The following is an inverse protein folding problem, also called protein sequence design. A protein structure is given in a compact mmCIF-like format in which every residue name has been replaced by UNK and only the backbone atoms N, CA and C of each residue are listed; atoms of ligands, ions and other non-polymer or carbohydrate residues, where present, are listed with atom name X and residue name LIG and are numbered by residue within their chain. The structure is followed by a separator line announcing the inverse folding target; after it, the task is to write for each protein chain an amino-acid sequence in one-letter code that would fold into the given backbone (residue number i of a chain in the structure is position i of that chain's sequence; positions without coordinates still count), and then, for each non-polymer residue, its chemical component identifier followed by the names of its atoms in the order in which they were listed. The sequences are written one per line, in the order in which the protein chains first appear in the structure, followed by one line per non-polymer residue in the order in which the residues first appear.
data_IF_217556416232
#
_entry.id   IF_217556416232
#
_cell.length_a   1.000
_cell.length_b   1.000
_cell.length_c   1.000
_cell.angle_alpha   90.00
_cell.angle_beta   90.00
_cell.angle_gamma   90.00
#
_symmetry.space_group_name_H-M   'P 1'
#
loop_
_entity.id
_entity.type
_entity.pdbx_description
1 polymer ?
#
# COMPACT_ATOMS: atom_id res chain seq x y z
N UNK A 1 4.92 -3.99 -68.85
CA UNK A 1 4.60 -3.46 -67.95
C UNK A 1 5.13 -4.59 -66.64
N UNK A 2 5.77 -4.12 -65.53
CA UNK A 2 5.82 -4.81 -64.75
C UNK A 2 6.40 -3.76 -63.65
N UNK A 3 5.75 -3.55 -62.49
CA UNK A 3 5.35 -4.11 -61.06
C UNK A 3 6.69 -3.55 -60.05
N UNK A 4 6.19 -3.30 -59.07
CA UNK A 4 6.91 -2.59 -57.92
C UNK A 4 7.98 -3.01 -57.35
N UNK A 5 9.01 -1.88 -56.69
CA UNK A 5 9.17 -2.28 -55.04
C UNK A 5 9.68 -1.24 -54.48
N UNK A 6 8.93 -0.34 -53.95
CA UNK A 6 10.13 1.04 -53.13
C UNK A 6 9.47 1.10 -51.75
N UNK A 7 9.74 0.30 -51.02
CA UNK A 7 9.53 0.08 -49.57
C UNK A 7 10.38 -0.40 -48.29
N UNK A 8 11.68 -0.58 -48.74
CA UNK A 8 12.96 -1.09 -47.92
C UNK A 8 13.51 -0.61 -47.68
N UNK A 9 14.11 0.48 -46.78
CA UNK A 9 14.85 1.34 -46.72
C UNK A 9 15.07 2.11 -45.35
N UNK A 10 14.43 1.16 -44.21
CA UNK A 10 14.00 2.23 -42.66
C UNK A 10 13.95 1.00 -41.81
N UNK A 11 15.01 0.34 -41.97
CA UNK A 11 14.69 -0.72 -40.57
C UNK A 11 16.33 -1.20 -40.18
N UNK A 12 17.61 -0.25 -40.21
CA UNK A 12 19.00 -0.89 -40.15
C UNK A 12 19.67 0.78 -38.81
N UNK A 13 18.93 1.21 -38.12
CA UNK A 13 19.72 2.26 -37.58
C UNK A 13 19.62 2.19 -35.63
N UNK A 14 18.76 1.14 -34.96
CA UNK A 14 18.12 1.38 -33.81
C UNK A 14 19.37 0.17 -32.84
N UNK A 15 20.11 -0.73 -33.52
CA UNK A 15 20.46 -2.31 -32.86
C UNK A 15 22.21 -1.41 -32.44
N UNK A 16 22.66 -0.62 -32.57
CA UNK A 16 24.16 -0.26 -32.47
C UNK A 16 24.43 0.91 -31.81
N UNK A 17 23.92 1.46 -30.63
CA UNK A 17 24.61 1.49 -29.46
C UNK A 17 24.46 1.32 -28.00
N UNK A 18 23.99 0.14 -27.98
CA UNK A 18 24.38 -0.84 -26.59
C UNK A 18 25.56 -1.74 -26.34
N UNK A 19 26.85 -1.34 -27.09
CA UNK A 19 27.64 -1.94 -26.74
C UNK A 19 28.77 -1.14 -26.74
N UNK A 20 29.15 -0.29 -25.36
CA UNK A 20 30.72 -0.03 -24.77
C UNK A 20 30.53 1.22 -23.97
N UNK A 21 30.52 0.77 -22.39
CA UNK A 21 31.21 1.42 -21.53
C UNK A 21 31.55 0.69 -20.45
N UNK A 22 31.94 -0.45 -20.25
CA UNK A 22 33.07 -0.73 -18.73
C UNK A 22 34.46 -0.54 -19.45
N UNK A 23 35.51 -0.06 -18.71
CA UNK A 23 35.21 0.00 -17.03
C UNK A 23 36.33 0.99 -16.64
N UNK A 24 36.12 1.70 -15.50
CA UNK A 24 37.01 1.63 -14.20
C UNK A 24 36.58 2.33 -12.98
N UNK A 25 36.29 1.69 -11.88
CA UNK A 25 36.54 2.55 -10.55
C UNK A 25 36.72 1.28 -9.60
N UNK A 26 37.92 1.46 -8.98
CA UNK A 26 39.18 0.22 -7.41
C UNK A 26 37.89 1.05 -6.44
N UNK A 27 37.53 -0.12 -5.68
CA UNK A 27 36.75 -0.07 -4.49
C UNK A 27 37.52 0.77 -3.26
N UNK A 28 37.81 1.84 -2.69
CA UNK A 28 38.05 2.20 -1.60
C UNK A 28 37.26 1.84 -0.17
N UNK A 29 38.39 1.21 0.76
CA UNK A 29 38.05 0.57 1.68
C UNK A 29 37.43 1.63 3.38
N UNK A 30 36.33 1.30 3.54
CA UNK A 30 35.68 1.77 4.55
C UNK A 30 36.61 1.95 5.54
N UNK A 31 37.06 3.36 6.43
CA UNK A 31 37.86 3.38 8.04
C UNK A 31 36.77 3.46 8.65
N UNK A 32 36.78 2.20 9.39
CA UNK A 32 36.08 1.92 10.57
C UNK A 32 37.04 2.64 11.89
N UNK A 33 36.40 3.90 12.54
CA UNK A 33 36.31 4.49 13.60
C UNK A 33 35.28 3.64 14.81
N UNK A 34 36.01 2.76 15.25
CA UNK A 34 35.68 2.75 16.68
C UNK A 34 35.91 3.55 17.45
N UNK A 35 34.80 3.69 18.83
CA UNK A 35 34.45 4.58 19.76
C UNK A 35 33.77 3.54 20.90
N UNK A 36 34.86 2.64 21.77
CA UNK A 36 34.03 2.18 22.92
C UNK A 36 34.87 2.27 23.71
N UNK A 37 33.90 2.73 25.27
CA UNK A 37 34.57 2.82 26.96
C UNK A 37 36.00 3.12 27.25
N UNK A 38 36.05 3.58 29.02
CA UNK A 38 37.14 4.17 29.64
C UNK A 38 36.60 5.39 29.95
N UNK A 39 36.11 5.86 31.34
CA UNK A 39 35.92 5.09 32.66
C UNK A 39 36.76 5.67 33.76
N UNK A 40 36.20 5.49 35.30
CA UNK A 40 36.59 6.19 36.32
C UNK A 40 36.64 8.06 36.42
N UNK A 41 36.50 8.22 37.30
CA UNK A 41 36.36 7.67 38.53
C UNK A 41 35.42 7.95 40.44
N UNK A 42 35.56 7.63 41.04
CA UNK A 42 34.95 7.77 42.58
C UNK A 42 33.76 8.60 43.32
N UNK A 43 33.48 8.17 44.31
CA UNK A 43 32.44 9.04 44.89
C UNK A 43 31.45 8.45 45.72
N UNK A 44 31.81 7.84 46.95
CA UNK A 44 30.70 7.53 48.17
C UNK A 44 29.94 9.43 49.02
N UNK A 45 28.91 8.73 48.88
CA UNK A 45 28.37 7.89 49.88
C UNK A 45 26.26 7.80 50.67
N UNK A 46 25.97 7.16 51.36
CA UNK A 46 24.87 6.81 51.50
C UNK A 46 24.98 6.68 53.21
N UNK A 47 23.41 7.46 53.60
CA UNK A 47 22.61 6.54 54.47
C UNK A 47 21.07 7.15 54.55
N UNK A 48 20.24 6.89 55.35
CA UNK A 48 19.30 6.19 54.99
C UNK A 48 18.12 6.07 56.21
N UNK A 49 16.98 5.65 55.56
CA UNK A 49 15.58 5.88 56.07
C UNK A 49 15.70 7.49 56.73
N UNK A 50 13.86 7.33 57.35
CA UNK A 50 12.86 7.06 57.47
C UNK A 50 11.82 7.46 57.31
N UNK A 51 10.22 6.89 57.59
CA UNK A 51 9.41 7.43 57.92
C UNK A 51 8.32 8.44 57.25
N UNK A 52 7.17 7.52 56.68
CA UNK A 52 5.52 7.41 56.82
C UNK A 52 4.83 8.36 57.97
N UNK A 53 3.76 9.13 58.08
CA UNK A 53 2.41 9.25 57.32
C UNK A 53 1.54 10.30 57.05
N UNK A 54 0.56 10.31 57.02
CA UNK A 54 -0.84 10.79 57.19
C UNK A 54 -0.88 12.02 56.05
N UNK A 55 -2.52 11.47 55.23
CA UNK A 55 -3.62 12.18 55.26
C UNK A 55 -3.89 13.33 54.85
N UNK A 56 -4.86 13.53 53.58
CA UNK A 56 -5.56 14.64 53.41
C UNK A 56 -7.24 13.87 52.49
N UNK A 57 -7.87 14.26 52.55
CA UNK A 57 -9.48 13.25 51.44
C UNK A 57 -10.41 14.34 51.00
N UNK A 58 -10.53 14.26 49.82
CA UNK A 58 -11.81 14.87 49.19
C UNK A 58 -12.85 13.73 48.44
N UNK A 59 -14.38 13.97 48.65
CA UNK A 59 -15.38 13.03 47.68
C UNK A 59 -15.21 13.63 46.17
N UNK A 60 -15.83 12.78 45.44
CA UNK A 60 -17.36 12.76 45.42
C UNK A 60 -17.95 11.70 44.54
N UNK A 61 -18.62 10.70 45.12
CA UNK A 61 -19.47 9.90 44.94
C UNK A 61 -20.31 9.89 43.57
N UNK A 62 -20.57 9.50 42.59
CA UNK A 62 -21.91 8.89 42.19
C UNK A 62 -22.29 7.28 41.68
N UNK A 63 -22.53 6.21 42.04
CA UNK A 63 -22.95 5.17 41.19
C UNK A 63 -23.99 5.10 40.71
N UNK A 64 -24.46 4.25 40.04
CA UNK A 64 -25.94 3.39 40.05
C UNK A 64 -26.90 4.27 39.16
N UNK A 65 -27.78 3.73 38.33
CA UNK A 65 -28.28 2.71 37.54
C UNK A 65 -28.11 3.01 36.02
N UNK A 66 -28.53 2.01 34.69
CA UNK A 66 -28.95 0.76 34.41
C UNK A 66 -28.69 0.29 33.47
N UNK A 67 -29.12 -1.37 33.61
CA UNK A 67 -28.34 -1.97 31.79
C UNK A 67 -30.23 -2.50 31.59
N UNK A 68 -30.28 -2.21 30.02
CA UNK A 68 -31.14 -2.67 29.35
C UNK A 68 -30.85 -3.94 28.34
N UNK A 69 -31.50 -4.51 28.20
CA UNK A 69 -31.33 -5.48 27.34
C UNK A 69 -32.08 -5.48 25.80
N UNK A 70 -31.46 -5.73 24.73
CA UNK A 70 -32.18 -5.85 23.85
C UNK A 70 -32.00 -5.04 22.61
N UNK A 71 -29.86 -4.95 22.20
CA UNK A 71 -29.60 -4.79 20.84
C UNK A 71 -28.34 -4.91 20.93
N UNK A 72 -28.02 -5.86 19.93
CA UNK A 72 -26.54 -6.22 19.48
C UNK A 72 -25.85 -4.81 18.56
N UNK A 73 -25.56 -3.60 19.57
CA UNK A 73 -24.78 -2.79 18.67
C UNK A 73 -23.91 -3.49 17.70
N UNK A 74 -23.86 -3.12 16.61
CA UNK A 74 -22.91 -3.56 16.09
C UNK A 74 -21.41 -2.42 15.99
N UNK A 75 -20.82 -3.21 16.54
CA UNK A 75 -19.61 -2.71 17.64
C UNK A 75 -19.00 -1.47 16.71
N UNK A 76 -19.00 -0.42 16.57
CA UNK A 76 -19.43 0.93 15.59
C UNK A 76 -17.23 1.10 15.42
N UNK A 77 -16.78 0.96 14.43
CA UNK A 77 -15.00 0.43 14.30
C UNK A 77 -14.99 1.95 13.94
N UNK A 78 -14.14 2.43 14.93
CA UNK A 78 -14.31 3.94 14.64
C UNK A 78 -13.01 4.55 13.82
N UNK A 79 -12.50 3.57 13.05
CA UNK A 79 -11.09 3.62 12.06
C UNK A 79 -11.84 4.08 10.61
N UNK A 80 -12.91 3.27 9.93
CA UNK A 80 -13.59 3.34 9.03
C UNK A 80 -13.56 5.51 8.45
N UNK A 81 -13.76 5.38 7.00
CA UNK A 81 -13.44 6.84 6.86
C UNK A 81 -15.25 6.56 5.04
N UNK A 82 -16.09 6.29 5.81
CA UNK A 82 -17.02 6.13 4.56
C UNK A 82 -17.27 7.39 3.43
N UNK A 83 -17.04 8.98 4.53
CA UNK A 83 -17.41 10.10 3.21
C UNK A 83 -15.73 10.18 2.34
N UNK A 84 -14.60 9.25 2.39
CA UNK A 84 -13.98 9.44 2.07
C UNK A 84 -13.52 8.99 0.36
N UNK A 85 -12.62 9.40 -0.71
CA UNK A 85 -12.77 9.26 -1.65
C UNK A 85 -11.95 10.18 -2.62
N UNK A 86 -11.38 9.20 -3.99
CA UNK A 86 -9.99 9.67 -4.70
C UNK A 86 -9.94 11.00 -4.74
N UNK A 87 -8.78 11.43 -4.37
CA UNK A 87 -7.92 13.23 -4.28
C UNK A 87 -8.57 13.78 -6.16
N UNK A 88 -9.39 15.02 -6.20
CA UNK A 88 -10.08 15.35 -7.15
C UNK A 88 -9.26 15.88 -7.97
N UNK A 89 -7.79 16.78 -7.80
CA UNK A 89 -7.03 16.98 -8.04
C UNK A 89 -6.15 16.39 -8.89
N UNK A 90 -6.92 15.40 -10.07
CA UNK A 90 -6.03 14.27 -10.45
C UNK A 90 -6.04 15.42 -12.04
N UNK A 91 -5.07 16.26 -12.02
CA UNK A 91 -4.83 17.07 -13.01
C UNK A 91 -4.02 17.21 -13.92
N UNK A 92 -3.57 15.49 -13.77
CA UNK A 92 -2.40 14.68 -14.82
C UNK A 92 -3.89 14.25 -15.74
N UNK A 93 -3.17 14.26 -17.64
CA UNK A 93 -4.12 13.44 -18.17
C UNK A 93 -4.51 12.16 -18.08
N UNK A 94 -3.40 11.47 -17.87
CA UNK A 94 -3.34 9.75 -17.49
C UNK A 94 -4.36 9.46 -16.16
N UNK A 95 -4.96 9.75 -15.66
CA UNK A 95 -6.39 9.27 -14.67
C UNK A 95 -7.48 10.28 -14.54
N UNK A 96 -8.62 9.49 -14.99
CA UNK A 96 -9.75 10.38 -14.72
C UNK A 96 -10.61 9.64 -14.07
N UNK A 97 -10.99 10.76 -12.49
CA UNK A 97 -12.27 10.49 -11.86
C UNK A 97 -13.65 10.53 -12.88
N UNK A 98 -13.23 9.03 -13.16
CA UNK A 98 -15.28 9.08 -14.29
C UNK A 98 -16.50 9.13 -12.83
N UNK A 99 -16.42 8.72 -11.73
CA UNK A 99 -16.85 8.56 -10.05
C UNK A 99 -16.31 9.32 -8.97
N UNK A 100 -16.52 9.99 -8.01
CA UNK A 100 -15.33 9.92 -6.50
C UNK A 100 -14.59 9.12 -6.38
N UNK A 101 -15.34 7.80 -6.44
CA UNK A 101 -14.74 6.40 -5.85
C UNK A 101 -14.50 5.18 -7.18
N UNK A 102 -14.46 5.74 -8.56
CA UNK A 102 -14.23 5.13 -9.81
C UNK A 102 -13.12 5.30 -10.68
N UNK A 103 -11.90 5.15 -10.80
CA UNK A 103 -10.89 5.85 -11.33
C UNK A 103 -10.33 4.69 -12.49
N UNK A 104 -9.82 5.68 -13.79
CA UNK A 104 -9.94 5.02 -14.96
C UNK A 104 -8.69 5.88 -15.52
N UNK A 105 -7.52 4.82 -15.93
CA UNK A 105 -6.15 4.95 -16.39
C UNK A 105 -6.52 5.59 -18.33
N UNK A 106 -6.00 6.44 -18.94
CA UNK A 106 -6.14 6.55 -20.31
C UNK A 106 -5.41 6.73 -21.26
N UNK A 107 -4.21 7.64 -21.09
CA UNK A 107 -3.08 8.30 -21.92
C UNK A 107 -1.31 7.31 -21.54
N UNK A 108 -0.42 7.45 -22.49
CA UNK A 108 0.45 6.85 -22.43
C UNK A 108 1.81 7.63 -21.53
N UNK A 109 1.44 8.00 -20.26
CA UNK A 109 2.67 8.75 -19.59
C UNK A 109 2.82 8.02 -18.39
N UNK A 110 2.91 6.98 -18.39
CA UNK A 110 3.53 6.02 -17.71
C UNK A 110 3.19 5.59 -16.00
N UNK A 111 3.22 4.46 -15.35
CA UNK A 111 2.66 4.52 -14.39
C UNK A 111 2.00 5.76 -13.53
N UNK A 112 0.91 5.25 -13.06
CA UNK A 112 0.32 6.69 -12.46
C UNK A 112 -0.29 6.27 -10.99
N UNK A 113 -0.47 7.13 -10.00
CA UNK A 113 -0.56 6.83 -8.73
C UNK A 113 -1.68 7.76 -8.10
N UNK A 114 -3.10 7.56 -7.11
CA UNK A 114 -3.85 8.17 -6.78
C UNK A 114 -3.84 7.76 -5.48
N UNK A 115 -4.26 9.09 -4.51
CA UNK A 115 -4.09 8.65 -3.10
C UNK A 115 -6.10 9.25 -2.81
N UNK A 116 -6.42 8.76 -2.01
CA UNK A 116 -7.66 9.76 -1.47
C UNK A 116 -7.33 10.96 -0.58
N UNK A 117 -8.63 11.62 -0.49
CA UNK A 117 -8.60 12.95 0.02
C UNK A 117 -8.12 12.84 1.71
N UNK A 118 -8.52 12.44 2.50
CA UNK A 118 -8.39 12.32 3.85
C UNK A 118 -7.34 10.83 4.29
N UNK A 119 -5.99 10.80 5.10
CA UNK A 119 -5.59 10.07 5.79
C UNK A 119 -5.94 8.98 6.68
N UNK A 120 -5.40 8.30 7.09
CA UNK A 120 -5.89 7.22 8.05
C UNK A 120 -6.29 7.65 8.92
N UNK A 121 -6.84 7.58 10.14
CA UNK A 121 -7.21 8.09 11.49
C UNK A 121 -6.35 8.25 12.50
N UNK A 122 -5.58 9.00 12.61
CA UNK A 122 -4.95 9.08 14.00
C UNK A 122 -5.18 8.49 15.66
N UNK A 123 -5.97 7.79 15.33
CA UNK A 123 -6.57 7.41 16.83
C UNK A 123 -6.24 5.69 17.19
N UNK A 124 -6.10 5.73 18.56
CA UNK A 124 -5.25 4.58 19.41
C UNK A 124 -6.15 3.45 19.29
N UNK A 125 -6.92 3.02 18.49
CA UNK A 125 -7.64 1.63 18.22
C UNK A 125 -8.90 1.65 17.30
N UNK A 126 -9.25 0.71 16.60
CA UNK A 126 -10.15 0.57 15.42
C UNK A 126 -9.35 -0.35 13.79
N UNK A 127 -10.19 -0.41 13.47
CA UNK A 127 -9.58 -0.83 11.85
C UNK A 127 -9.91 0.17 10.75
N UNK A 128 -8.27 0.57 10.58
CA UNK A 128 -9.00 1.12 8.93
C UNK A 128 -9.10 0.34 7.92
N UNK A 129 -10.18 0.20 7.17
CA UNK A 129 -9.91 -0.68 6.12
C UNK A 129 -10.66 0.27 4.82
N UNK A 130 -10.24 0.19 3.84
CA UNK A 130 -10.92 0.02 2.57
C UNK A 130 -10.81 -1.16 1.13
N UNK A 131 -11.78 -1.42 0.49
CA UNK A 131 -11.96 -1.96 -0.90
C UNK A 131 -11.80 -1.91 -1.76
N UNK A 132 -11.03 -2.14 -3.15
CA UNK A 132 -11.09 -1.99 -4.30
C UNK A 132 -11.40 -3.19 -5.10
N UNK A 133 -12.36 -2.90 -6.14
CA UNK A 133 -12.83 -4.00 -7.14
C UNK A 133 -12.35 -3.25 -8.72
N UNK A 134 -11.52 -5.03 -9.35
CA UNK A 134 -10.90 -4.44 -10.41
C UNK A 134 -12.19 -4.60 -11.41
N UNK A 135 -12.32 -3.37 -12.20
CA UNK A 135 -13.90 -3.31 -12.86
C UNK A 135 -12.78 -3.53 -14.61
N UNK A 136 -11.88 -3.28 -14.45
CA UNK A 136 -11.23 -3.48 -16.21
C UNK A 136 -9.39 -3.36 -16.16
N UNK A 137 -8.63 -4.51 -17.05
CA UNK A 137 -7.60 -4.53 -16.85
C UNK A 137 -7.18 -4.74 -18.54
N UNK A 138 -6.14 -4.32 -19.11
CA UNK A 138 -5.42 -4.36 -20.10
C UNK A 138 -3.78 -5.16 -20.08
N UNK A 139 -3.61 -5.54 -21.13
CA UNK A 139 -1.83 -6.71 -21.08
C UNK A 139 -1.02 -5.34 -20.51
N UNK A 140 -0.27 -6.29 -19.49
CA UNK A 140 1.22 -5.52 -19.31
C UNK A 140 0.89 -4.54 -17.84
N UNK A 141 -0.82 -4.40 -17.47
CA UNK A 141 -0.52 -3.04 -16.80
C UNK A 141 -0.27 -4.01 -15.28
N UNK A 142 0.71 -3.18 -14.60
CA UNK A 142 0.60 -3.77 -12.87
C UNK A 142 -0.65 -3.11 -12.41
N UNK A 143 -1.29 -3.13 -11.09
CA UNK A 143 -2.43 -2.89 -10.28
C UNK A 143 -1.50 -2.94 -8.89
N UNK A 144 -1.10 -1.47 -8.25
CA UNK A 144 -0.72 -1.60 -6.72
C UNK A 144 -1.65 -0.80 -6.04
N UNK A 145 -2.10 -1.29 -4.66
CA UNK A 145 -3.47 -1.42 -4.08
C UNK A 145 -2.62 -1.26 -2.69
N UNK A 146 -3.03 -0.21 -1.70
CA UNK A 146 -2.20 0.02 -0.61
C UNK A 146 -1.82 1.57 -0.21
N UNK A 147 -0.69 2.13 0.61
CA UNK A 147 -0.94 3.09 1.26
C UNK A 147 0.70 4.08 1.08
N UNK A 148 0.19 5.52 0.91
CA UNK A 148 1.54 6.38 0.29
C UNK A 148 1.31 7.34 1.40
N UNK A 149 2.16 7.89 1.71
CA UNK A 149 3.19 9.02 2.59
C UNK A 149 2.39 10.27 1.71
N UNK A 150 2.13 10.63 1.10
CA UNK A 150 1.81 11.67 -0.26
C UNK A 150 0.60 11.74 -0.93
N UNK A 151 -0.55 13.22 -0.45
CA UNK A 151 -1.45 13.21 -0.68
C UNK A 151 -1.27 13.39 -2.27
N UNK A 152 -2.71 13.16 -3.35
CA UNK A 152 -2.82 14.03 -4.52
C UNK A 152 -1.70 12.63 -5.22
N UNK A 153 -1.26 12.99 -6.42
CA UNK A 153 0.11 12.52 -8.29
C UNK A 153 0.83 12.81 -7.52
N UNK A 154 2.49 12.27 -7.49
CA UNK A 154 3.57 12.53 -7.36
C UNK A 154 3.71 11.87 -8.94
N UNK A 155 4.50 12.45 -9.95
CA UNK A 155 4.52 12.26 -10.95
C UNK A 155 5.26 11.53 -11.65
N UNK A 156 6.63 10.52 -10.77
CA UNK A 156 7.28 9.79 -11.12
C UNK A 156 7.25 8.51 -9.81
N UNK A 157 6.24 8.39 -8.85
CA UNK A 157 6.43 7.54 -8.08
C UNK A 157 5.44 6.69 -7.98
N UNK A 158 5.61 5.46 -8.21
CA UNK A 158 4.92 4.07 -7.89
C UNK A 158 4.52 3.34 -6.99
N UNK A 159 3.40 3.42 -6.19
CA UNK A 159 2.97 2.82 -4.89
C UNK A 159 3.66 1.57 -4.36
N UNK A 160 4.35 1.13 -3.73
CA UNK A 160 5.17 -0.24 -3.02
C UNK A 160 6.88 0.29 -3.60
N UNK A 161 6.58 0.29 -5.16
CA UNK A 161 8.09 0.27 -6.04
C UNK A 161 8.87 1.57 -5.88
N UNK A 162 8.43 2.67 -5.21
CA UNK A 162 8.94 3.73 -5.16
C UNK A 162 8.36 4.39 -3.64
N UNK A 163 6.99 4.60 -3.55
CA UNK A 163 6.14 5.30 -2.40
C UNK A 163 5.98 4.11 -1.53
N UNK A 164 5.72 4.50 -0.15
CA UNK A 164 4.95 3.41 0.65
C UNK A 164 4.69 2.16 0.86
N UNK A 165 3.69 1.83 1.02
CA UNK A 165 3.22 0.15 1.29
C UNK A 165 2.43 -0.37 -0.02
N UNK A 166 2.00 -1.62 -0.62
CA UNK A 166 1.45 -1.74 -1.53
C UNK A 166 1.12 -3.55 -1.29
N UNK A 167 -0.12 -3.89 -2.06
CA UNK A 167 -0.14 -5.10 -2.17
C UNK A 167 -0.45 -5.14 -3.70
N UNK A 168 0.32 -6.02 -4.96
CA UNK A 168 0.70 -5.75 -6.69
C UNK A 168 -0.33 -7.02 -7.02
N UNK A 169 -0.59 -6.78 -8.47
CA UNK A 169 -1.13 -8.19 -8.95
C UNK A 169 -0.81 -9.54 -9.18
N UNK A 170 0.57 -9.05 -9.07
CA UNK A 170 1.56 -10.07 -9.21
C UNK A 170 1.58 -11.49 -7.96
N UNK A 171 1.06 -10.60 -6.78
CA UNK A 171 1.21 -11.35 -5.76
C UNK A 171 2.54 -10.66 -4.47
N UNK A 172 2.76 -9.39 -4.58
CA UNK A 172 3.98 -9.36 -3.78
C UNK A 172 3.37 -8.26 -3.00
N UNK A 173 3.82 -8.13 -1.75
CA UNK A 173 3.66 -7.00 -0.49
C UNK A 173 5.02 -6.08 -0.63
N UNK A 174 4.39 -4.81 -1.26
CA UNK A 174 5.71 -3.76 -0.94
C UNK A 174 6.04 -3.10 0.02
N UNK A 175 7.16 -3.02 0.11
CA UNK A 175 7.76 -1.34 1.47
C UNK A 175 8.04 -1.73 2.73
N UNK A 176 8.00 -3.32 3.13
CA UNK A 176 8.10 -4.15 4.48
C UNK A 176 9.24 -4.54 4.59
N UNK A 177 10.43 -4.03 5.01
CA UNK A 177 11.78 -4.81 5.29
C UNK A 177 12.04 -5.31 6.62
N UNK A 178 11.83 -7.11 6.24
CA UNK A 178 12.69 -8.11 7.19
C UNK A 178 13.81 -9.40 6.66
N UNK A 179 13.96 -9.73 7.66
CA UNK A 179 14.90 -10.89 7.29
C UNK A 179 13.85 -11.91 6.46
N UNK A 180 14.37 -12.17 5.30
CA UNK A 180 13.47 -13.18 4.34
C UNK A 180 12.49 -12.32 3.71
N UNK A 181 12.50 -10.92 3.15
CA UNK A 181 11.94 -9.91 2.15
C UNK A 181 12.91 -10.47 0.86
N UNK A 182 13.00 -10.06 0.13
CA UNK A 182 13.39 -9.52 -1.79
C UNK A 182 13.33 -8.67 -2.01
N UNK A 183 14.42 -7.65 -2.51
CA UNK A 183 14.59 -6.46 -2.64
C UNK A 183 14.67 -6.52 -4.68
N UNK A 184 13.94 -4.97 -4.91
CA UNK A 184 13.72 -4.85 -6.29
C UNK A 184 15.76 -4.18 -6.80
N UNK A 185 15.45 -5.09 -8.04
CA UNK A 185 16.74 -4.86 -8.40
C UNK A 185 17.10 -3.69 -9.30
N UNK A 186 15.83 -2.40 -9.55
CA UNK A 186 15.92 -1.24 -9.99
C UNK A 186 15.50 -0.41 -9.57
N UNK A 187 14.44 -0.38 -8.23
CA UNK A 187 14.42 0.23 -6.63
C UNK A 187 14.94 0.17 -5.85
N UNK A 188 15.29 -0.78 -5.64
CA UNK A 188 15.83 -1.05 -4.39
C UNK A 188 15.18 -1.55 -2.98
N UNK A 189 13.86 -1.10 -3.68
CA UNK A 189 12.41 -1.18 -2.53
C UNK A 189 12.52 -2.96 -2.09
N UNK A 190 12.46 -3.09 -0.85
CA UNK A 190 11.79 -4.63 -0.14
C UNK A 190 10.59 -5.15 -0.48
N UNK A 191 10.43 -6.39 -0.80
CA UNK A 191 9.00 -6.94 -1.26
C UNK A 191 8.88 -8.64 -0.75
N UNK A 192 7.69 -9.24 -0.44
CA UNK A 192 7.40 -10.33 -0.17
C UNK A 192 7.06 -11.02 -1.53
N UNK A 193 7.20 -12.14 -1.48
CA UNK A 193 6.32 -12.75 -2.92
C UNK A 193 5.56 -14.08 -2.00
N UNK A 194 5.00 -14.62 -3.04
CA UNK A 194 4.11 -15.67 -2.70
C UNK A 194 2.73 -15.71 -2.15
N UNK A 195 2.34 -14.32 -2.66
CA UNK A 195 0.65 -14.16 -1.88
C UNK A 195 -0.09 -14.66 -3.25
N UNK A 196 -1.50 -14.34 -2.94
CA UNK A 196 -2.53 -14.75 -4.44
C UNK A 196 -1.93 -13.79 -5.35
N UNK A 197 -2.38 -14.29 -6.11
CA UNK A 197 -2.38 -12.98 -7.69
C UNK A 197 -3.91 -13.06 -7.77
N UNK A 198 -4.39 -11.31 -8.25
CA UNK A 198 -5.01 -10.85 -8.77
C UNK A 198 -5.43 -10.13 -9.95
N UNK A 199 -6.57 -10.18 -10.13
CA UNK A 199 -6.79 -9.61 -11.79
C UNK A 199 -5.73 -10.40 -12.50
N UNK A 200 -6.04 -11.82 -12.72
CA UNK A 200 -5.14 -12.91 -12.95
C UNK A 200 -5.17 -12.90 -14.78
N UNK A 201 -3.82 -12.88 -15.76
CA UNK A 201 -4.01 -13.58 -16.92
C UNK A 201 -4.50 -15.13 -16.70
N UNK A 202 -5.03 -14.99 -17.99
CA UNK A 202 -5.51 -16.40 -18.57
C UNK A 202 -5.54 -16.86 -19.96
N UNK A 203 -5.13 -17.79 -20.32
CA UNK A 203 -5.70 -17.97 -22.07
C UNK A 203 -6.43 -18.99 -21.75
N UNK A 204 -7.61 -18.48 -22.95
CA UNK A 204 -8.74 -18.64 -23.01
C UNK A 204 -9.26 -18.96 -24.69
N UNK A 205 -10.17 -19.68 -24.84
CA UNK A 205 -10.65 -20.17 -26.78
C UNK A 205 -11.83 -19.71 -26.80
N UNK A 206 -11.82 -18.51 -27.50
CA UNK A 206 -13.00 -17.74 -28.03
C UNK A 206 -12.91 -18.04 -29.35
N UNK A 207 -14.25 -18.55 -29.86
CA UNK A 207 -14.38 -19.05 -31.69
C UNK A 207 -13.33 -19.49 -32.03
N UNK A 208 -12.73 -20.25 -31.84
CA UNK A 208 -11.84 -21.12 -31.77
C UNK A 208 -10.07 -20.19 -31.88
N UNK A 209 -10.29 -19.34 -31.41
CA UNK A 209 -9.19 -18.54 -31.43
C UNK A 209 -8.29 -18.38 -30.20
N UNK A 210 -7.49 -18.31 -29.72
CA UNK A 210 -6.53 -18.51 -28.16
C UNK A 210 -6.32 -16.89 -28.13
N UNK A 211 -7.01 -16.72 -26.89
CA UNK A 211 -7.57 -15.31 -26.70
C UNK A 211 -6.90 -14.86 -24.91
N UNK A 212 -5.78 -14.10 -25.13
CA UNK A 212 -5.12 -13.61 -23.78
C UNK A 212 -6.36 -13.10 -22.84
N UNK A 213 -7.28 -13.53 -21.74
CA UNK A 213 -7.74 -12.07 -20.83
C UNK A 213 -7.47 -11.95 -19.47
N UNK A 214 -7.95 -11.14 -18.79
CA UNK A 214 -7.57 -10.82 -17.47
C UNK A 214 -9.11 -10.92 -16.52
N UNK A 215 -8.80 -12.36 -15.40
CA UNK A 215 -10.02 -12.06 -14.78
C UNK A 215 -10.51 -10.63 -13.97
N UNK A 216 -11.57 -10.03 -14.04
CA UNK A 216 -11.82 -9.24 -13.77
C UNK A 216 -12.88 -9.64 -12.45
N UNK A 217 -13.57 -8.47 -11.29
CA UNK A 217 -14.40 -8.64 -10.40
C UNK A 217 -13.84 -8.82 -8.94
N UNK A 218 -12.30 -9.16 -9.22
CA UNK A 218 -11.41 -9.15 -7.95
C UNK A 218 -11.94 -7.96 -7.13
N UNK A 219 -11.83 -8.84 -5.51
CA UNK A 219 -12.27 -7.36 -4.58
C UNK A 219 -10.70 -7.41 -3.86
N UNK A 220 -10.04 -6.52 -3.39
CA UNK A 220 -8.68 -6.44 -2.77
C UNK A 220 -8.84 -5.43 -1.83
N UNK A 221 -9.52 -5.89 -0.75
CA UNK A 221 -8.40 -5.03 0.89
C UNK A 221 -7.83 -4.76 1.26
N UNK A 222 -7.58 -3.69 1.30
CA UNK A 222 -6.10 -2.80 2.33
C UNK A 222 -6.87 -2.08 3.58
N UNK A 223 -6.06 -2.39 4.99
CA UNK A 223 -6.48 -1.93 6.05
C UNK A 223 -5.11 -1.64 6.93
N UNK A 224 -5.56 -0.94 8.23
CA UNK A 224 -4.36 -1.14 9.21
C UNK A 224 -5.19 -1.20 10.41
N UNK A 225 -4.75 -2.17 11.57
CA UNK A 225 -5.12 -2.66 12.89
C UNK A 225 -4.35 -1.30 13.47
N UNK A 226 -5.11 -0.01 14.11
CA UNK A 226 -4.76 0.92 14.84
C UNK A 226 -3.68 0.97 15.72
N UNK A 227 -3.86 -0.26 16.53
CA UNK A 227 -3.59 -0.42 17.49
C UNK A 227 -1.77 -1.14 17.44
N UNK A 228 -1.71 -2.05 16.62
CA UNK A 228 -0.57 -3.09 16.07
C UNK A 228 -0.09 -1.99 15.02
N UNK A 229 -0.22 -1.00 14.68
CA UNK A 229 0.32 -0.48 13.22
C UNK A 229 0.09 -1.96 11.70
N UNK A 230 -0.04 -2.82 12.16
CA UNK A 230 -0.07 -4.22 11.06
C UNK A 230 -1.19 -3.73 9.86
N UNK A 231 -0.44 -3.61 8.60
CA UNK A 231 -0.91 -3.64 7.48
C UNK A 231 -2.42 -4.62 7.27
N UNK A 232 -3.68 -5.27 6.95
CA UNK A 232 -4.25 -5.79 6.72
C UNK A 232 -4.56 -5.65 4.91
N UNK A 233 -3.90 -6.91 4.29
CA UNK A 233 -4.28 -7.16 3.42
C UNK A 233 -5.86 -8.27 2.93
N UNK A 234 -6.71 -8.29 2.27
CA UNK A 234 -7.92 -9.21 1.63
C UNK A 234 -7.38 -9.50 0.09
N UNK A 235 -8.19 -10.76 0.09
CA UNK A 235 -8.29 -11.06 -1.10
C UNK A 235 -9.61 -12.03 -1.55
N UNK A 236 -10.82 -10.95 -2.20
CA UNK A 236 -12.17 -11.62 -2.40
C UNK A 236 -12.76 -12.48 -1.21
N UNK A 237 -12.61 -11.51 -0.08
CA UNK A 237 -12.99 -11.49 1.13
C UNK A 237 -12.24 -12.27 1.94
N UNK A 238 -11.26 -13.14 1.61
CA UNK A 238 -9.87 -13.94 2.47
C UNK A 238 -9.15 -13.36 2.87
N UNK A 239 -9.26 -13.23 4.42
CA UNK A 239 -7.06 -12.29 5.02
C UNK A 239 -6.54 -13.07 4.12
N UNK A 240 -5.39 -12.26 3.80
CA UNK A 240 -3.95 -12.69 3.42
C UNK A 240 -3.17 -13.09 4.73
N UNK A 241 -1.75 -13.36 4.68
CA UNK A 241 -0.90 -13.36 5.29
C UNK A 241 -0.24 -12.40 5.40
N UNK A 242 -0.25 -11.06 6.06
CA UNK A 242 0.39 -10.06 6.98
C UNK A 242 0.87 -9.97 7.60
N UNK A 243 1.21 -11.04 8.18
CA UNK A 243 2.28 -11.09 9.86
C UNK A 243 3.65 -10.38 9.40
N UNK A 244 4.03 -9.49 10.89
CA UNK A 244 5.03 -8.61 11.17
C UNK A 244 5.27 -7.72 9.66
N UNK A 245 4.17 -7.67 8.95
CA UNK A 245 4.15 -6.54 7.97
C UNK A 245 3.52 -5.15 8.49
N UNK A 246 4.53 -4.31 9.39
CA UNK A 246 4.33 -2.89 9.87
C UNK A 246 4.41 -1.73 9.03
N UNK A 247 3.26 -0.68 9.26
CA UNK A 247 3.44 0.71 8.96
C UNK A 247 4.21 1.39 9.74
N UNK A 248 4.59 2.37 9.49
CA UNK A 248 4.79 3.76 9.91
C UNK A 248 3.69 4.43 10.73
N UNK A 249 3.21 4.80 11.84
CA UNK A 249 2.46 5.23 12.69
C UNK A 249 2.54 6.89 12.94
N UNK A 250 3.97 7.38 12.39
CA UNK A 250 3.88 8.92 12.96
C UNK A 250 3.75 9.84 11.42
N UNK A 251 3.86 8.62 9.89
CA UNK A 251 3.89 9.58 9.13
C UNK A 251 1.76 10.13 8.58
N UNK A 252 1.11 10.49 8.03
CA UNK A 252 -0.06 10.48 7.30
C UNK A 252 -0.06 9.76 6.40
N UNK A 253 -0.53 8.01 6.36
CA UNK A 253 -0.61 7.49 5.24
C UNK A 253 -1.83 7.69 4.87
N UNK A 254 -2.10 7.68 3.90
CA UNK A 254 -3.50 8.00 2.71
C UNK A 254 -3.80 6.32 2.27
N UNK A 255 -5.01 6.17 1.92
CA UNK A 255 -5.69 4.67 0.95
C UNK A 255 -5.24 4.90 -0.26
N UNK A 256 -4.23 4.15 -1.36
CA UNK A 256 -3.81 4.67 -2.54
C UNK A 256 -4.10 3.63 -3.40
N UNK A 257 -3.79 3.65 -5.23
CA UNK A 257 -3.32 3.11 -5.97
C UNK A 257 -2.71 3.51 -6.77
N UNK A 258 -2.07 2.61 -7.28
CA UNK A 258 -1.38 2.73 -8.82
C UNK A 258 -1.66 1.76 -10.06
N UNK A 259 -1.79 2.43 -11.36
CA UNK A 259 -2.36 2.12 -12.08
C UNK A 259 -1.37 2.20 -13.64
N UNK A 260 -0.60 0.95 -13.74
CA UNK A 260 0.40 0.82 -15.09
C UNK A 260 0.09 0.80 -16.17
N UNK A 261 -1.25 1.25 -16.48
CA UNK A 261 -1.56 1.34 -18.13
C UNK A 261 -2.99 1.66 -18.80
N UNK A 262 -3.22 1.71 -19.83
CA UNK A 262 -4.26 2.14 -20.58
C UNK A 262 -5.94 1.07 -20.42
N UNK A 263 -7.11 1.20 -20.47
CA UNK A 263 -8.28 0.63 -19.99
C UNK A 263 -8.61 0.36 -18.64
N UNK A 264 -7.50 0.45 -17.87
CA UNK A 264 -7.33 -0.18 -16.37
C UNK A 264 -8.56 0.86 -15.68
N UNK A 265 -9.45 0.10 -14.81
CA UNK A 265 -10.46 0.68 -13.94
C UNK A 265 -10.75 -0.06 -12.95
N UNK A 266 -10.58 0.51 -11.57
CA UNK A 266 -11.45 0.31 -10.34
C UNK A 266 -12.33 1.02 -9.98
N UNK A 267 -12.78 0.38 -8.70
CA UNK A 267 -13.96 1.07 -8.26
C UNK A 267 -13.41 1.27 -6.79
N UNK A 268 -13.46 1.74 -5.71
CA UNK A 268 -13.18 2.01 -4.48
C UNK A 268 -14.61 2.11 -3.23
N UNK A 269 -14.36 1.32 -2.54
CA UNK A 269 -15.21 1.30 -1.36
C UNK A 269 -14.41 1.58 0.15
N UNK A 270 -14.78 2.50 0.60
CA UNK A 270 -14.20 3.44 2.08
C UNK A 270 -15.49 2.84 3.17
N UNK A 271 -16.17 2.36 3.21
CA UNK A 271 -17.52 1.65 3.94
C UNK A 271 -18.18 2.49 3.75
N UNK A 272 -18.89 3.19 2.65
CA UNK A 272 -20.19 3.44 2.57
C UNK A 272 -21.37 2.06 1.80
N UNK A 273 -20.62 1.31 1.51
CA UNK A 273 -21.01 0.03 0.90
C UNK A 273 -20.64 -1.36 2.26
N UNK A 274 -21.21 -2.44 1.89
CA UNK A 274 -20.85 -3.94 2.96
C UNK A 274 -19.53 -4.10 2.12
N UNK A 275 -18.73 -4.21 3.35
CA UNK A 275 -17.39 -5.12 2.48
C UNK A 275 -17.26 -6.64 2.09
N UNK A 276 -16.87 -6.83 0.90
CA UNK A 276 -16.52 -8.12 1.12
C UNK A 276 -15.64 -9.36 1.87
N UNK A 277 -15.13 -8.67 2.43
CA UNK A 277 -14.74 -9.56 3.78
C UNK A 277 -15.39 -8.63 5.37
N UNK A 278 -15.59 -9.42 5.51
CA UNK A 278 -16.05 -9.14 7.28
C UNK A 278 -14.93 -8.82 8.10
N UNK A 279 -15.07 -7.03 8.34
CA UNK A 279 -13.89 -6.65 9.41
C UNK A 279 -14.32 -7.24 10.60
N UNK A 280 -15.65 -7.41 11.09
CA UNK A 280 -15.97 -7.88 12.83
C UNK A 280 -14.71 -8.96 12.71
N UNK A 281 -14.38 -9.75 12.22
CA UNK A 281 -13.30 -10.97 12.24
C UNK A 281 -12.25 -10.48 12.64
N UNK A 282 -12.21 -9.23 12.68
CA UNK A 282 -10.46 -8.32 12.93
C UNK A 282 -11.01 -7.46 14.71
N UNK A 283 -11.88 -7.35 15.40
CA UNK A 283 -12.28 -6.93 16.09
C UNK A 283 -13.08 -7.09 17.87
#
# INVERSE_FOLDING_TARGET
MRTFHFLDAVCLFVVAVFILLETDATPKTPNTKLKNKGSTSSGNTKPNADASPKTSASNTKLENELSSPGNAEQKKNPGLTPENRWHSDASDTCLTPSKPNQVEYREKCGPRSVSAEQPIPKIKSGIFYYEVKILARELNNPIYIGLAPIKGMPPVKDLGTNEGYAYDSEGQFWGHEFMGCVYSQYTKRPYVVGQPKFAKFVRNVINGRNVGVFIIGDVVGCGVDLKTSQIIYTLNGALLKTTRLLVDSDVDLFPSVSLGGTGTKIEANFGPKDFKFNINDLI
#
